data_IF_947353493471
#
_entry.id   IF_947353493471
#
_cell.length_a   1.000
_cell.length_b   1.000
_cell.length_c   1.000
_cell.angle_alpha   90.00
_cell.angle_beta   90.00
_cell.angle_gamma   90.00
#
_symmetry.space_group_name_H-M   'P 1'
#
loop_
_entity.id
_entity.type
_entity.pdbx_description
1 polymer ?
#
# COMPACT_ATOMS: atom_id res chain seq x y z
N UNK A 1 -9.45 -14.06 4.75
CA UNK A 1 -8.38 -13.56 5.66
C UNK A 1 -7.39 -12.90 4.81
N UNK A 2 -6.74 -11.64 5.23
CA UNK A 2 -5.79 -10.78 4.68
C UNK A 2 -4.59 -10.79 4.93
N UNK A 3 -3.62 -11.25 4.19
CA UNK A 3 -1.84 -11.65 4.65
C UNK A 3 -1.42 -9.95 4.87
N UNK A 4 -0.86 -9.95 5.90
CA UNK A 4 0.04 -8.44 6.34
C UNK A 4 1.06 -8.58 6.35
N UNK A 5 2.29 -8.34 5.28
CA UNK A 5 3.54 -8.25 5.01
C UNK A 5 4.41 -7.46 6.00
N UNK A 6 5.07 -7.69 7.49
CA UNK A 6 5.58 -6.67 7.88
C UNK A 6 6.83 -6.55 7.75
N UNK A 7 7.31 -5.50 7.02
CA UNK A 7 8.82 -5.10 6.87
C UNK A 7 9.41 -4.50 8.14
N UNK A 8 8.98 -5.19 9.35
CA UNK A 8 9.77 -4.75 10.55
C UNK A 8 9.36 -3.17 10.90
N UNK A 9 8.03 -2.85 10.60
CA UNK A 9 7.94 -1.72 11.20
C UNK A 9 7.05 -0.89 12.15
N UNK A 10 6.74 -0.23 13.27
CA UNK A 10 6.49 0.52 14.58
C UNK A 10 4.49 0.33 14.19
N UNK A 11 4.40 0.83 12.87
CA UNK A 11 3.16 0.73 12.58
C UNK A 11 2.12 -0.26 12.10
N UNK A 12 3.00 -1.50 11.98
CA UNK A 12 2.70 -2.79 11.62
C UNK A 12 1.14 -2.48 12.14
N UNK A 13 1.19 -3.32 13.23
CA UNK A 13 0.11 -3.41 14.38
C UNK A 13 -1.04 -2.02 14.39
N UNK A 14 -0.38 -0.93 14.01
CA UNK A 14 -1.79 0.07 13.85
C UNK A 14 -2.59 -0.50 12.50
N UNK A 15 -1.92 -0.72 11.13
CA UNK A 15 -2.54 -1.61 10.44
C UNK A 15 -3.54 -2.70 10.46
N UNK A 16 -2.75 -3.11 11.43
CA UNK A 16 -3.39 -4.83 11.55
C UNK A 16 -4.32 -4.11 12.65
N UNK A 17 -4.74 -3.04 13.60
CA UNK A 17 -5.85 -3.18 14.31
C UNK A 17 -7.08 -2.53 13.37
N UNK A 18 -6.79 -1.75 12.49
CA UNK A 18 -7.80 -1.19 11.47
C UNK A 18 -7.92 -2.57 10.51
N UNK A 19 -6.97 -3.05 10.12
CA UNK A 19 -7.81 -4.34 9.17
C UNK A 19 -8.26 -5.61 9.56
N UNK A 20 -8.16 -5.72 10.48
CA UNK A 20 -8.50 -6.94 11.62
C UNK A 20 -10.11 -6.37 12.32
N UNK A 21 -10.48 -5.26 12.38
CA UNK A 21 -12.11 -4.66 11.99
C UNK A 21 -12.46 -5.26 11.38
N UNK A 22 -12.22 -5.19 10.01
CA UNK A 22 -12.57 -5.75 8.21
C UNK A 22 -12.70 -7.22 8.19
N UNK A 23 -11.52 -8.19 8.76
CA UNK A 23 -11.22 -9.24 8.37
C UNK A 23 -9.98 -9.78 9.51
N UNK A 24 -10.12 -11.25 9.44
CA UNK A 24 -9.43 -12.05 9.51
C UNK A 24 -7.65 -11.94 9.16
N UNK A 25 -6.55 -11.17 10.08
CA UNK A 25 -5.85 -11.13 9.78
C UNK A 25 -4.71 -11.97 9.66
N UNK A 26 -3.24 -12.14 8.80
CA UNK A 26 -2.67 -13.31 9.27
C UNK A 26 -1.24 -11.94 9.12
N UNK A 27 -0.19 -11.71 10.08
CA UNK A 27 0.61 -10.94 10.11
C UNK A 27 2.28 -12.17 9.94
N UNK A 28 3.12 -11.68 8.87
CA UNK A 28 4.04 -12.48 8.63
C UNK A 28 5.49 -10.98 8.49
N UNK A 29 6.63 -11.71 8.53
CA UNK A 29 7.55 -10.97 8.21
C UNK A 29 8.14 -11.19 6.77
N UNK A 30 8.78 -10.06 5.88
CA UNK A 30 8.79 -10.03 4.64
C UNK A 30 9.83 -11.02 4.39
N UNK A 31 10.82 -11.77 5.20
CA UNK A 31 11.37 -12.87 5.27
C UNK A 31 11.07 -14.59 5.69
N UNK A 32 9.78 -14.31 6.69
CA UNK A 32 9.42 -15.44 7.00
C UNK A 32 8.68 -16.43 5.59
N UNK A 33 8.13 -16.36 4.58
CA UNK A 33 7.24 -16.92 3.69
C UNK A 33 8.15 -16.83 2.45
N UNK A 34 7.87 -17.53 1.42
CA UNK A 34 8.12 -17.68 0.12
C UNK A 34 6.98 -17.07 -0.98
N UNK A 35 7.16 -16.65 -2.04
CA UNK A 35 6.18 -16.39 -2.77
C UNK A 35 5.10 -17.37 -3.45
N UNK A 36 5.01 -18.22 -3.32
CA UNK A 36 4.98 -20.00 -3.33
C UNK A 36 3.92 -20.46 -2.19
N UNK A 37 4.50 -19.94 -1.08
CA UNK A 37 3.52 -20.27 0.36
C UNK A 37 2.55 -19.21 0.49
N UNK A 38 2.87 -18.25 -0.26
CA UNK A 38 2.06 -16.81 0.07
C UNK A 38 0.76 -17.16 -0.67
N UNK A 39 1.35 -17.95 -1.98
CA UNK A 39 -0.08 -18.48 -3.14
C UNK A 39 -0.96 -19.38 -2.37
N UNK A 40 0.00 -20.21 -1.81
CA UNK A 40 -0.61 -21.57 -1.29
C UNK A 40 -1.54 -21.23 -0.10
N UNK A 41 -1.52 -20.02 0.84
CA UNK A 41 -2.20 -19.75 1.85
C UNK A 41 -3.37 -19.14 1.49
N UNK A 42 -3.52 -18.56 -0.49
CA UNK A 42 -4.52 -18.30 -0.87
C UNK A 42 -5.55 -17.19 0.37
N UNK A 43 -4.65 -15.94 0.19
CA UNK A 43 -5.38 -14.86 0.65
C UNK A 43 -6.09 -14.34 -0.10
N UNK A 44 -7.47 -13.58 0.68
CA UNK A 44 -8.09 -13.08 -0.01
C UNK A 44 -7.93 -11.52 -1.06
N UNK A 45 -6.96 -10.93 -0.43
CA UNK A 45 -6.10 -9.91 -0.43
C UNK A 45 -4.86 -9.67 0.44
N UNK A 46 -3.77 -9.19 0.15
CA UNK A 46 -2.30 -8.73 0.84
C UNK A 46 -1.81 -7.49 1.08
N UNK A 47 -1.56 -7.32 1.98
CA UNK A 47 -1.32 -5.68 2.45
C UNK A 47 0.52 -5.85 2.74
N UNK A 48 1.36 -5.05 2.16
CA UNK A 48 2.43 -4.82 2.17
C UNK A 48 2.67 -3.47 3.68
N UNK A 49 3.26 -3.68 4.55
CA UNK A 49 3.54 -2.58 5.56
C UNK A 49 4.25 -1.58 5.14
N UNK A 50 4.21 -0.09 6.01
CA UNK A 50 5.42 0.94 5.84
C UNK A 50 6.57 -0.24 6.70
N UNK A 51 7.63 0.09 6.41
CA UNK A 51 9.11 -0.22 7.06
C UNK A 51 10.22 1.09 6.61
N UNK A 52 11.60 0.57 7.28
CA UNK A 52 12.94 1.17 6.68
C UNK A 52 12.88 1.01 5.80
N UNK A 53 13.70 1.88 5.29
CA UNK A 53 14.85 1.40 4.07
C UNK A 53 14.16 1.32 2.74
N UNK A 54 14.75 1.35 1.58
CA UNK A 54 13.92 1.02 0.07
C UNK A 54 13.45 -0.41 -0.17
N UNK A 55 12.71 -0.07 -1.62
CA UNK A 55 12.08 -1.66 -1.69
C UNK A 55 13.19 -2.46 -1.77
N UNK A 56 14.26 -2.61 -2.24
CA UNK A 56 15.54 -3.22 -2.65
C UNK A 56 15.49 -4.14 -0.94
N UNK A 57 15.02 -3.56 -0.16
CA UNK A 57 15.15 -4.07 1.25
C UNK A 57 13.80 -4.87 1.85
N UNK A 58 12.81 -5.09 1.00
CA UNK A 58 11.74 -5.06 1.58
C UNK A 58 11.56 -6.97 1.32
N UNK A 59 12.35 -7.42 1.63
CA UNK A 59 12.62 -8.90 1.44
C UNK A 59 11.96 -9.63 0.06
N UNK A 60 10.61 -10.22 0.83
CA UNK A 60 9.56 -11.15 -0.43
C UNK A 60 8.71 -10.12 -1.47
N UNK A 61 8.45 -9.04 -0.51
CA UNK A 61 7.75 -7.77 -0.93
C UNK A 61 7.74 -7.58 -2.61
N UNK A 62 8.65 -7.44 -3.34
CA UNK A 62 9.13 -7.04 -4.76
C UNK A 62 8.49 -8.64 -5.38
N UNK A 63 8.79 -9.23 -5.48
CA UNK A 63 8.22 -11.00 -5.90
C UNK A 63 7.14 -11.36 -5.75
N UNK A 64 6.28 -10.63 -4.39
CA UNK A 64 4.88 -10.75 -4.42
C UNK A 64 4.49 -9.87 -5.28
N UNK A 65 4.60 -8.72 -5.55
CA UNK A 65 4.09 -7.52 -6.37
C UNK A 65 4.32 -8.12 -7.88
N UNK A 66 5.15 -8.43 -8.56
CA UNK A 66 5.96 -8.84 -9.57
C UNK A 66 5.16 -10.59 -10.00
N UNK A 67 4.84 -11.20 -9.15
CA UNK A 67 4.33 -12.32 -9.10
C UNK A 67 2.62 -12.84 -8.50
N UNK A 68 2.11 -12.04 -7.93
CA UNK A 68 0.64 -11.97 -7.14
C UNK A 68 -0.23 -10.88 -8.19
N UNK A 69 0.46 -9.66 -8.50
CA UNK A 69 -0.42 -8.68 -8.94
C UNK A 69 -1.38 -9.18 -9.84
N UNK A 70 -2.72 -9.12 -10.25
CA UNK A 70 -3.59 -9.56 -11.09
C UNK A 70 -4.42 -11.00 -10.94
N UNK A 71 -4.23 -11.67 -9.23
CA UNK A 71 -4.15 -12.79 -9.28
C UNK A 71 -4.76 -12.23 -7.80
N UNK A 72 -4.02 -11.66 -7.02
CA UNK A 72 -4.85 -11.44 -5.78
C UNK A 72 -4.71 -9.79 -5.31
N UNK A 73 -5.69 -9.35 -4.58
CA UNK A 73 -5.61 -7.79 -4.58
C UNK A 73 -4.59 -7.33 -3.48
N UNK A 74 -3.79 -5.76 -3.92
CA UNK A 74 -2.63 -5.74 -3.14
C UNK A 74 -2.41 -4.70 -2.59
N UNK A 75 -2.22 -4.05 -1.57
CA UNK A 75 -2.67 -2.72 -1.45
C UNK A 75 -0.95 -2.40 -0.24
N UNK A 76 -0.43 -1.20 -0.93
CA UNK A 76 1.25 -1.02 -0.64
C UNK A 76 1.05 0.33 0.54
N UNK A 77 1.24 0.11 2.00
CA UNK A 77 1.44 1.73 2.37
C UNK A 77 3.18 1.79 3.00
N UNK A 78 2.80 3.06 2.37
CA UNK A 78 4.34 3.86 2.56
C UNK A 78 5.39 3.31 2.05
N UNK A 79 6.17 2.24 2.69
CA UNK A 79 7.54 1.08 1.70
C UNK A 79 6.53 0.40 0.48
N UNK A 80 5.98 -0.34 1.39
CA UNK A 80 5.01 -0.73 0.25
C UNK A 80 4.39 0.13 -1.38
N UNK A 81 3.78 0.87 -0.46
CA UNK A 81 3.75 1.69 -2.02
C UNK A 81 5.17 2.32 -3.10
N UNK A 82 6.24 2.04 -2.27
CA UNK A 82 7.78 2.18 -3.13
C UNK A 82 7.62 0.67 -3.72
N UNK A 83 7.58 0.06 -2.89
CA UNK A 83 7.72 -1.88 -3.43
C UNK A 83 6.88 -1.86 -4.79
N UNK A 84 5.76 -1.33 -4.42
CA UNK A 84 4.88 -1.62 -5.88
C UNK A 84 5.31 -0.64 -6.69
N UNK A 85 5.21 0.83 -6.97
CA UNK A 85 6.42 1.65 -8.30
C UNK A 85 7.34 0.74 -8.39
N UNK A 86 8.25 0.33 -8.16
CA UNK A 86 9.37 -0.06 -8.03
C UNK A 86 9.24 -1.25 -9.22
N UNK A 87 8.64 -2.80 -8.47
CA UNK A 87 7.80 -3.65 -8.99
C UNK A 87 7.53 -3.83 -10.48
N UNK A 88 6.80 -2.55 -10.86
CA UNK A 88 6.29 -2.12 -12.41
C UNK A 88 7.05 -1.02 -12.86
N UNK A 89 8.50 -1.25 -13.05
CA UNK A 89 9.59 -0.34 -13.48
C UNK A 89 9.38 1.22 -12.81
N UNK A 90 8.91 1.67 -11.97
CA UNK A 90 8.98 2.95 -10.78
C UNK A 90 10.22 3.26 -10.74
N UNK A 91 10.71 4.28 -10.75
CA UNK A 91 12.04 5.00 -9.75
C UNK A 91 11.28 5.60 -8.36
N UNK A 92 12.20 5.43 -7.55
CA UNK A 92 12.41 5.53 -5.86
C UNK A 92 13.35 6.40 -5.68
N UNK A 93 13.21 7.48 -5.31
CA UNK A 93 14.48 8.34 -4.60
C UNK A 93 13.96 9.37 -3.76
N UNK A 94 15.11 10.03 -2.70
CA UNK A 94 15.25 10.97 -1.90
C UNK A 94 13.93 11.91 -2.00
N UNK A 95 13.42 12.46 -1.09
CA UNK A 95 12.21 13.73 -0.99
C UNK A 95 13.07 14.71 -0.67
N UNK A 96 12.66 15.75 -1.69
CA UNK A 96 13.29 17.14 -1.91
C UNK A 96 13.03 17.22 -0.26
N UNK A 97 12.38 16.90 0.60
CA UNK A 97 12.00 17.44 2.11
C UNK A 97 11.48 16.18 2.97
N UNK A 98 11.89 15.67 3.41
CA UNK A 98 12.19 14.88 4.88
C UNK A 98 10.63 14.85 5.75
N UNK A 99 9.97 13.96 5.43
CA UNK A 99 9.06 14.16 6.13
C UNK A 99 8.81 13.15 8.03
N UNK A 100 8.63 14.25 9.25
CA UNK A 100 8.39 13.24 10.22
C UNK A 100 7.82 13.46 10.44
N UNK A 101 6.60 13.00 10.73
CA UNK A 101 4.99 13.61 11.95
C UNK A 101 4.62 14.48 11.12
N UNK A 102 4.26 14.85 10.01
CA UNK A 102 3.22 16.02 9.45
C UNK A 102 2.56 15.86 8.31
N UNK A 103 1.46 16.98 8.96
CA UNK A 103 0.00 16.33 8.03
C UNK A 103 0.38 17.05 6.68
N UNK A 104 -0.56 16.56 5.46
CA UNK A 104 -0.51 17.40 4.30
C UNK A 104 -1.86 17.25 3.71
N UNK A 105 -2.03 18.39 2.82
CA UNK A 105 -3.46 18.05 2.16
C UNK A 105 -2.85 17.18 0.77
N UNK A 106 -4.05 16.31 0.49
CA UNK A 106 -3.27 15.68 -1.05
C UNK A 106 -4.70 16.06 -2.02
N UNK A 107 -4.36 16.03 -3.25
CA UNK A 107 -5.28 16.31 -4.47
C UNK A 107 -5.10 14.66 -4.67
N UNK A 108 -6.46 13.96 -4.91
CA UNK A 108 -6.83 12.98 -5.49
C UNK A 108 -8.10 12.83 -6.52
N UNK A 109 -7.67 11.75 -7.41
CA UNK A 109 -8.59 12.22 -8.72
C UNK A 109 -9.55 10.51 -7.82
N UNK A 110 -11.00 11.01 -8.87
CA UNK A 110 -11.78 9.34 -8.65
C UNK A 110 -11.09 8.22 -9.13
N UNK A 111 -10.85 7.44 -8.47
CA UNK A 111 -10.25 6.22 -8.40
C UNK A 111 -10.85 4.80 -7.34
N UNK A 112 -10.36 3.63 -7.76
CA UNK A 112 -10.57 2.62 -6.62
C UNK A 112 -10.78 3.37 -5.03
N UNK A 113 -9.63 3.95 -4.78
CA UNK A 113 -9.45 4.20 -3.28
C UNK A 113 -9.74 5.56 -2.87
N UNK A 114 -10.11 6.07 -4.00
CA UNK A 114 -10.62 8.02 -3.68
C UNK A 114 -11.75 8.00 -4.14
N UNK A 115 -12.83 9.30 -3.93
CA UNK A 115 -13.58 9.79 -4.42
C UNK A 115 -13.05 11.14 -5.30
N UNK A 116 -12.69 11.47 -5.51
CA UNK A 116 -11.83 12.27 -6.04
C UNK A 116 -11.91 13.67 -5.48
N UNK A 117 -12.35 13.75 -4.02
CA UNK A 117 -11.89 14.83 -2.88
C UNK A 117 -10.63 14.45 -2.18
N UNK A 118 -10.04 16.18 -1.75
CA UNK A 118 -9.38 16.69 -0.82
C UNK A 118 -9.13 15.61 0.39
N UNK A 119 -7.74 15.19 0.34
CA UNK A 119 -7.79 14.42 1.90
C UNK A 119 -6.40 15.14 2.79
N UNK A 120 -6.72 15.09 3.77
CA UNK A 120 -5.65 15.46 4.86
C UNK A 120 -5.26 13.91 5.63
N UNK A 121 -3.65 13.87 4.95
CA UNK A 121 -2.74 12.53 5.66
C UNK A 121 -1.39 12.68 6.36
N UNK A 122 -1.64 12.01 7.04
CA UNK A 122 -0.02 11.78 7.76
C UNK A 122 1.32 11.58 6.97
N UNK A 123 2.32 11.51 6.79
CA UNK A 123 3.56 11.59 6.28
C UNK A 123 5.45 11.41 7.22
N UNK A 124 5.05 10.30 6.83
CA UNK A 124 6.76 9.68 7.93
C UNK A 124 7.84 9.01 7.10
N UNK A 125 7.90 9.97 5.61
CA UNK A 125 8.79 9.06 4.75
C UNK A 125 10.24 10.13 4.25
N UNK A 126 11.24 9.34 3.65
CA UNK A 126 12.49 10.11 3.23
C UNK A 126 12.77 9.36 1.98
N UNK A 127 11.98 8.85 1.40
CA UNK A 127 11.61 8.31 -0.16
C UNK A 127 10.15 8.45 -0.65
N UNK A 128 10.26 9.05 -2.28
CA UNK A 128 9.28 9.00 -2.69
C UNK A 128 9.12 8.40 -3.99
N UNK A 129 8.34 8.30 -5.13
CA UNK A 129 8.23 7.16 -5.68
C UNK A 129 8.78 8.71 -6.72
N UNK A 130 9.48 8.96 -7.74
CA UNK A 130 9.59 9.89 -8.82
C UNK A 130 9.11 9.77 -10.25
N UNK A 131 9.14 8.12 -10.29
CA UNK A 131 8.79 8.48 -11.68
C UNK A 131 7.90 7.18 -11.70
N UNK A 132 6.92 6.76 -13.11
CA UNK A 132 6.14 5.34 -12.87
C UNK A 132 5.31 5.41 -14.02
N UNK A 133 5.06 4.14 -14.56
CA UNK A 133 4.33 4.01 -15.37
C UNK A 133 2.70 3.71 -15.13
N UNK A 134 2.29 3.39 -13.49
CA UNK A 134 1.42 3.07 -13.12
C UNK A 134 -0.32 4.55 -13.02
N UNK A 135 -0.94 4.15 -12.86
CA UNK A 135 -1.74 5.63 -12.97
C UNK A 135 -1.59 6.27 -11.15
N UNK A 136 -1.27 7.54 -11.46
CA UNK A 136 -0.99 8.07 -10.43
C UNK A 136 -2.53 9.07 -9.56
N UNK A 137 -3.03 8.80 -8.65
CA UNK A 137 -4.57 8.52 -8.02
C UNK A 137 -4.53 9.92 -6.95
N UNK A 138 -3.28 10.10 -6.64
CA UNK A 138 -3.09 11.34 -5.57
C UNK A 138 -1.86 12.16 -5.00
N UNK A 139 -1.71 13.49 -5.64
CA UNK A 139 -0.74 14.03 -5.50
C UNK A 139 -0.37 15.43 -4.12
N UNK A 140 0.29 15.86 -3.25
CA UNK A 140 0.47 16.65 -2.90
C UNK A 140 0.61 18.08 -3.90
N UNK A 141 0.49 19.22 -2.89
CA UNK A 141 0.57 20.42 -4.27
C UNK A 141 1.85 20.68 -4.94
N UNK A 142 2.96 20.43 -4.17
CA UNK A 142 4.23 20.09 -4.41
C UNK A 142 4.57 18.98 -5.75
N UNK A 143 3.23 18.18 -6.00
CA UNK A 143 3.72 17.25 -7.55
C UNK A 143 4.04 16.16 -6.53
N UNK A 144 4.84 16.03 -5.38
CA UNK A 144 4.99 14.82 -4.88
C UNK A 144 3.27 13.05 -5.02
N UNK A 145 3.54 12.10 -5.37
CA UNK A 145 3.01 10.91 -5.89
C UNK A 145 2.55 10.81 -4.35
N UNK A 146 1.73 10.64 -4.08
CA UNK A 146 0.88 9.99 -2.78
C UNK A 146 0.13 8.85 -3.39
N UNK A 147 -0.36 8.14 -4.32
CA UNK A 147 -1.31 7.17 -4.42
C UNK A 147 -0.93 6.65 -5.61
N UNK A 148 -1.02 5.11 -6.37
CA UNK A 148 -0.66 4.90 -7.60
C UNK A 148 -1.87 3.77 -7.64
N UNK A 149 -2.37 3.45 -8.34
CA UNK A 149 -3.31 2.09 -9.13
C UNK A 149 -2.75 1.44 -10.52
N UNK A 150 -2.37 0.67 -10.25
CA UNK A 150 -2.31 -0.48 -11.58
C UNK A 150 -3.38 -0.31 -12.50
N UNK A 151 -3.21 -0.12 -13.75
CA UNK A 151 -4.58 0.32 -15.11
C UNK A 151 -5.14 -0.92 -14.72
N UNK A 152 -4.68 -2.44 -15.16
CA UNK A 152 -5.75 -3.56 -14.90
C UNK A 152 -5.95 -4.74 -14.01
N UNK A 153 -4.84 -4.37 -12.57
CA UNK A 153 -4.75 -5.29 -11.80
C UNK A 153 -5.24 -4.45 -10.29
N UNK A 154 -5.80 -5.59 -9.33
CA UNK A 154 -6.70 -4.83 -8.39
C UNK A 154 -5.15 -4.49 -7.02
N UNK A 155 -4.55 -3.54 -7.41
CA UNK A 155 -2.96 -3.52 -6.89
C UNK A 155 -3.04 -1.89 -6.75
N UNK A 156 -2.82 -1.34 -5.11
CA UNK A 156 -2.90 0.00 -5.15
C UNK A 156 -1.71 0.06 -3.53
N UNK A 157 -1.47 1.37 -4.22
CA UNK A 157 -0.58 2.07 -3.32
C UNK A 157 -0.29 3.91 -2.52
N UNK A 158 -0.16 3.44 -1.31
CA UNK A 158 -0.38 4.73 -0.88
C UNK A 158 0.80 5.02 -0.06
N UNK A 159 1.46 6.77 -0.23
CA UNK A 159 2.75 7.10 0.38
C UNK A 159 2.25 7.46 2.08
N UNK A 160 0.97 7.80 2.40
CA UNK A 160 0.86 8.08 3.33
C UNK A 160 0.66 6.92 4.09
N UNK A 161 0.78 7.17 5.62
CA UNK A 161 0.13 6.61 6.38
C UNK A 161 -1.63 6.45 6.85
N UNK A 162 -2.63 5.62 6.17
CA UNK A 162 -4.07 5.49 6.25
C UNK A 162 -3.86 5.12 8.44
N UNK A 163 -3.43 4.15 8.31
CA UNK A 163 -3.74 4.08 10.01
C UNK A 163 -2.87 4.83 10.90
N UNK A 164 -2.51 5.89 10.67
CA UNK A 164 -1.92 7.01 11.58
C UNK A 164 -3.28 7.79 11.90
N UNK A 165 -3.53 8.49 13.28
CA UNK A 165 -4.14 9.18 13.74
C UNK A 165 -4.10 10.59 13.21
N UNK A 166 -3.48 11.57 12.52
CA UNK A 166 -3.14 12.10 11.61
C UNK A 166 -3.95 12.17 10.46
N UNK A 167 -4.26 11.12 9.85
CA UNK A 167 -5.06 10.58 8.72
C UNK A 167 -6.70 10.60 9.32
N UNK A 168 -7.58 11.65 9.33
CA UNK A 168 -9.08 11.08 9.62
C UNK A 168 -9.26 10.47 8.77
N UNK A 169 -9.46 9.89 7.62
CA UNK A 169 -10.49 9.65 7.15
C UNK A 169 -9.66 8.20 6.91
N UNK A 170 -8.67 7.78 7.51
CA UNK A 170 -7.69 6.64 6.53
C UNK A 170 -8.29 5.58 6.93
N UNK A 171 -9.21 5.20 7.66
CA UNK A 171 -9.65 3.61 7.38
C UNK A 171 -10.94 3.67 6.17
N UNK A 172 -11.10 4.75 5.59
CA UNK A 172 -11.85 4.69 3.74
C UNK A 172 -10.77 3.87 3.07
N UNK A 173 -9.64 3.76 3.28
CA UNK A 173 -8.57 3.44 2.16
C UNK A 173 -8.88 2.14 2.33
N UNK A 174 -8.85 1.20 3.73
CA UNK A 174 -8.55 -0.23 4.25
C UNK A 174 -10.12 -0.49 3.68
N UNK A 175 -11.02 0.42 4.00
CA UNK A 175 -12.72 -0.28 3.99
C UNK A 175 -12.39 -0.41 1.78
N UNK A 176 -12.30 0.31 1.47
CA UNK A 176 -12.35 0.64 -0.09
C UNK A 176 -11.75 -0.63 -0.64
N UNK A 177 -10.70 -0.88 -0.36
CA UNK A 177 -9.53 -2.03 -0.42
C UNK A 177 -9.96 -3.42 -0.25
N UNK A 178 -10.68 -3.96 1.11
CA UNK A 178 -11.11 -4.66 1.29
C UNK A 178 -12.76 -5.07 0.42
N UNK A 179 -13.31 -4.09 -0.03
CA UNK A 179 -14.49 -4.29 -1.25
C UNK A 179 -14.06 -5.25 -2.44
N UNK A 180 -12.69 -4.50 -2.90
CA UNK A 180 -12.03 -5.07 -3.85
C UNK A 180 -11.73 -6.73 -3.91
N UNK A 181 -11.32 -6.67 -2.22
CA UNK A 181 -10.87 -8.26 -1.99
C UNK A 181 -11.93 -9.25 -2.05
N UNK A 182 -13.36 -8.83 -1.59
CA UNK A 182 -14.44 -9.51 -1.65
C UNK A 182 -14.70 -9.96 -3.52
N UNK A 183 -14.35 -8.55 -3.63
CA UNK A 183 -15.36 -9.23 -5.22
C UNK A 183 -13.78 -10.00 -6.18
N UNK A 184 -12.73 -9.57 -5.81
CA UNK A 184 -11.62 -10.80 -6.75
C UNK A 184 -12.18 -12.29 -5.94
N UNK A 185 -13.00 -12.44 -4.60
CA UNK A 185 -12.76 -13.67 -4.29
C UNK A 185 -14.15 -14.21 -4.76
N UNK A 186 -15.18 -13.32 -5.23
CA UNK A 186 -16.31 -13.91 -6.23
C UNK A 186 -16.21 -14.36 -7.50
N UNK A 187 -14.88 -13.89 -8.02
CA UNK A 187 -14.86 -14.47 -9.55
C UNK A 187 -13.97 -15.40 -9.68
N UNK A 188 -13.14 -15.68 -8.77
CA UNK A 188 -12.54 -17.02 -8.44
C UNK A 188 -13.29 -18.25 -8.21
N UNK A 189 -14.49 -18.00 -7.61
CA UNK A 189 -15.85 -19.39 -7.11
C UNK A 189 -16.59 -19.63 -8.14
#
# INVERSE_FOLDING_TARGET
MILLIDNYDSFTYNVYQDVARLSDVSVVRNDELTVDAIRALAPSGIIISPGPGGPMDAGVSLAVVRELSGDIPILGVCLGHQVIAEAFGGTVGRAEQVMHGKTSVIKTTPSVLFDGNPYEVMRYHSLVVLETELNVTARTRDGIIMALEHPTHPTYGVQFHPESIGTPNGRDIFLRFFEQCEVNTKIQT
#
